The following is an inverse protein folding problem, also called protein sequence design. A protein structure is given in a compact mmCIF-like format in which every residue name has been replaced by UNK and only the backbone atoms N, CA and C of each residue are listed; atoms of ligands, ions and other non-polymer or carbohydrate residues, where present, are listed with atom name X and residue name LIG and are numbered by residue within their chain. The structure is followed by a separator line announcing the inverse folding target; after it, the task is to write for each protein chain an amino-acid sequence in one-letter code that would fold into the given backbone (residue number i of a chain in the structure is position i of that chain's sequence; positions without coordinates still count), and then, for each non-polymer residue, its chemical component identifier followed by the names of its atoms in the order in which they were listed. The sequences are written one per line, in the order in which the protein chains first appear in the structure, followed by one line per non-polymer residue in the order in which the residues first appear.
data_IF_685733074216
#
_entry.id   IF_685733074216
#
_cell.length_a   1.000
_cell.length_b   1.000
_cell.length_c   1.000
_cell.angle_alpha   90.00
_cell.angle_beta   90.00
_cell.angle_gamma   90.00
#
_symmetry.space_group_name_H-M   'P 1'
#
loop_
_entity.id
_entity.type
_entity.pdbx_description
1 polymer ?
#
# COMPACT_ATOMS: atom_id res chain seq x y z
N UNK A 1 -13.51 -6.05 5.22
CA UNK A 1 -13.31 -5.22 4.28
C UNK A 1 -14.17 -3.73 5.09
N UNK A 2 -13.27 -2.62 4.74
CA UNK A 2 -14.12 -1.21 5.36
C UNK A 2 -15.15 -0.63 4.23
N UNK A 3 -16.66 -0.10 4.82
CA UNK A 3 -17.30 0.62 3.99
C UNK A 3 -16.72 1.82 3.01
N UNK A 4 -15.39 2.59 3.46
CA UNK A 4 -15.33 4.08 3.13
C UNK A 4 -14.07 3.63 2.38
N UNK A 5 -13.11 3.53 3.59
CA UNK A 5 -11.60 4.49 3.04
C UNK A 5 -10.59 2.75 3.04
N UNK A 6 -10.82 1.39 3.67
CA UNK A 6 -10.55 0.37 3.17
C UNK A 6 -11.47 -0.99 2.54
N UNK A 7 -11.93 -0.51 1.58
CA UNK A 7 -12.71 -1.23 0.62
C UNK A 7 -11.53 -2.48 0.31
N UNK A 8 -12.38 -3.52 0.60
CA UNK A 8 -12.13 -4.77 -0.04
C UNK A 8 -11.29 -5.03 -1.56
N UNK A 9 -12.01 -4.60 -2.19
CA UNK A 9 -12.34 -4.39 -4.24
C UNK A 9 -10.80 -3.26 -4.44
N UNK A 10 -11.20 -2.33 -3.32
CA UNK A 10 -10.35 -1.26 -3.82
C UNK A 10 -8.72 -1.93 -3.34
N UNK A 11 -8.39 -2.33 -2.30
CA UNK A 11 -7.21 -2.80 -1.49
C UNK A 11 -6.87 -4.39 -1.79
N UNK A 12 -7.72 -5.19 -2.86
CA UNK A 12 -7.20 -6.17 -3.34
C UNK A 12 -6.78 -5.56 -4.86
N UNK A 13 -7.33 -4.03 -5.53
CA UNK A 13 -7.49 -4.10 -6.91
C UNK A 13 -5.45 -3.09 -6.79
N UNK A 14 -5.54 -2.35 -5.36
CA UNK A 14 -4.13 -1.45 -5.00
C UNK A 14 -2.64 -2.78 -4.94
N UNK A 15 -2.95 -3.63 -4.70
CA UNK A 15 -2.41 -4.93 -4.22
C UNK A 15 -1.53 -5.74 -6.09
N UNK A 16 -3.08 -5.54 -6.85
CA UNK A 16 -2.54 -6.46 -8.44
C UNK A 16 -2.46 -5.87 -8.87
N UNK A 17 -2.91 -4.46 -9.19
CA UNK A 17 -2.11 -3.10 -9.84
C UNK A 17 -0.93 -3.17 -9.60
N UNK A 18 -0.29 -3.04 -8.18
CA UNK A 18 0.96 -2.72 -8.46
C UNK A 18 2.02 -3.74 -9.05
N UNK A 19 1.31 -5.21 -9.12
CA UNK A 19 2.17 -6.21 -9.56
C UNK A 19 2.69 -5.13 -11.13
N UNK A 20 4.30 -5.95 -11.28
CA UNK A 20 4.97 -5.11 -12.73
C UNK A 20 3.85 -5.41 -13.90
N UNK A 21 3.64 -4.99 -14.81
CA UNK A 21 2.95 -5.08 -15.79
C UNK A 21 2.05 -5.11 -15.76
N UNK A 22 0.86 -5.56 -14.82
CA UNK A 22 -0.67 -5.30 -14.47
C UNK A 22 -1.26 -3.81 -15.46
N UNK A 23 -1.85 -3.57 -16.08
CA UNK A 23 -2.58 -2.54 -16.39
C UNK A 23 -3.61 -2.61 -16.34
N UNK A 24 -4.53 -3.53 -15.64
CA UNK A 24 -5.95 -3.04 -15.29
C UNK A 24 -6.65 -4.45 -14.37
N UNK A 25 -7.35 -4.10 -13.54
CA UNK A 25 -8.83 -5.15 -13.33
C UNK A 25 -9.79 -4.80 -13.17
N UNK A 26 -11.04 -6.06 -12.83
CA UNK A 26 -12.00 -5.90 -12.82
C UNK A 26 -12.45 -6.89 -12.02
N UNK A 27 -14.01 -6.56 -11.52
CA UNK A 27 -14.59 -7.27 -10.18
C UNK A 27 -15.97 -8.29 -10.68
N UNK A 28 -16.44 -9.63 -10.70
CA UNK A 28 -17.07 -10.34 -11.08
C UNK A 28 -17.46 -9.74 -12.54
N UNK A 29 -18.77 -9.51 -12.98
CA UNK A 29 -19.21 -8.80 -14.40
C UNK A 29 -17.99 -7.76 -14.89
N UNK A 30 -17.22 -7.14 -14.07
CA UNK A 30 -16.63 -6.16 -14.58
C UNK A 30 -16.91 -5.17 -15.05
N UNK A 31 -16.19 -4.75 -16.45
CA UNK A 31 -16.43 -3.64 -17.67
C UNK A 31 -17.77 -4.20 -17.81
N UNK A 32 -18.35 -5.56 -17.84
CA UNK A 32 -19.89 -6.04 -18.51
C UNK A 32 -21.01 -5.24 -17.59
N UNK A 33 -20.97 -4.82 -16.63
CA UNK A 33 -21.92 -4.07 -16.09
C UNK A 33 -22.04 -2.48 -16.37
N UNK A 34 -21.31 -2.06 -17.21
CA UNK A 34 -21.98 -1.13 -18.03
C UNK A 34 -22.82 -1.31 -19.29
N UNK A 35 -23.35 -2.55 -19.48
CA UNK A 35 -24.03 -2.93 -20.26
C UNK A 35 -25.41 -3.56 -20.04
N UNK A 36 -25.49 -3.73 -18.53
CA UNK A 36 -26.73 -4.45 -18.09
C UNK A 36 -27.68 -3.71 -17.36
N UNK A 37 -28.72 -3.84 -17.07
CA UNK A 37 -29.93 -3.03 -16.78
C UNK A 37 -29.95 -3.21 -15.06
N UNK A 38 -30.14 -2.16 -14.01
CA UNK A 38 -29.79 -2.33 -13.28
C UNK A 38 -30.84 -4.02 -12.24
N UNK A 39 -32.22 -4.53 -12.76
CA UNK A 39 -32.80 -5.76 -12.81
C UNK A 39 -31.66 -6.72 -13.06
N UNK A 40 -30.80 -6.87 -13.95
CA UNK A 40 -29.71 -7.93 -14.59
C UNK A 40 -28.62 -7.97 -13.63
N UNK A 41 -28.38 -7.12 -13.40
CA UNK A 41 -26.92 -6.63 -12.41
C UNK A 41 -26.72 -6.72 -10.91
N UNK A 42 -27.88 -6.99 -10.28
CA UNK A 42 -28.11 -7.29 -8.97
C UNK A 42 -28.01 -8.41 -8.77
N UNK A 43 -27.42 -8.68 -7.34
CA UNK A 43 -27.50 -10.03 -6.88
C UNK A 43 -28.65 -10.32 -6.26
N UNK A 44 -29.26 -10.90 -6.52
CA UNK A 44 -30.81 -11.12 -5.70
C UNK A 44 -30.73 -12.20 -4.35
N UNK A 45 -30.96 -12.19 -3.45
CA UNK A 45 -30.96 -13.07 -2.09
C UNK A 45 -31.95 -13.96 -2.11
N UNK A 46 -31.79 -15.26 -1.44
CA UNK A 46 -33.05 -16.45 -1.06
C UNK A 46 -32.52 -16.67 0.20
N UNK A 47 -33.08 -16.76 1.63
CA UNK A 47 -32.51 -17.69 2.78
C UNK A 47 -31.51 -16.94 2.79
N UNK A 48 -30.75 -15.90 2.84
CA UNK A 48 -29.70 -15.25 3.17
C UNK A 48 -28.28 -15.41 2.17
N UNK A 49 -28.63 -16.35 1.52
CA UNK A 49 -27.47 -16.66 0.55
C UNK A 49 -27.65 -15.67 -1.00
N UNK A 50 -26.70 -14.98 -1.49
CA UNK A 50 -26.93 -14.48 -2.85
C UNK A 50 -27.50 -15.68 -3.79
N UNK A 51 -28.09 -15.46 -4.83
CA UNK A 51 -28.56 -16.55 -5.80
C UNK A 51 -27.33 -16.16 -7.28
N UNK A 52 -26.59 -15.24 -7.28
CA UNK A 52 -25.69 -14.61 -8.34
C UNK A 52 -24.23 -14.09 -7.40
N UNK A 53 -23.59 -14.18 -8.15
CA UNK A 53 -22.49 -13.69 -7.82
C UNK A 53 -21.57 -12.01 -8.87
N UNK A 54 -22.68 -11.62 -9.75
CA UNK A 54 -22.31 -10.67 -10.52
C UNK A 54 -21.46 -9.11 -10.16
N UNK A 55 -21.40 -9.05 -8.12
CA UNK A 55 -20.34 -8.64 -8.12
C UNK A 55 -18.98 -9.11 -7.50
N UNK A 56 -19.01 -10.53 -8.01
CA UNK A 56 -17.66 -11.05 -7.32
C UNK A 56 -16.78 -11.04 -5.82
N UNK A 57 -18.01 -11.52 -4.99
CA UNK A 57 -18.35 -11.64 -3.81
C UNK A 57 -17.81 -9.87 -2.78
N UNK A 58 -17.84 -9.41 -3.75
CA UNK A 58 -17.55 -8.19 -2.82
C UNK A 58 -18.88 -6.98 -2.95
N UNK A 59 -19.51 -6.41 -2.25
CA UNK A 59 -21.06 -5.50 -2.23
C UNK A 59 -20.48 -4.58 -1.39
N UNK A 60 -20.55 -3.30 -1.86
CA UNK A 60 -20.41 -2.17 -1.13
C UNK A 60 -18.87 -1.62 -0.28
N UNK A 61 -17.77 -2.73 -0.82
CA UNK A 61 -16.48 -3.22 -0.17
C UNK A 61 -16.15 -4.08 0.82
N UNK A 62 -17.28 -4.80 1.19
CA UNK A 62 -17.31 -5.75 1.74
C UNK A 62 -17.39 -6.67 1.50
N UNK A 63 -16.79 -8.32 1.74
CA UNK A 63 -16.98 -9.48 0.99
C UNK A 63 -18.55 -9.94 2.31
N UNK A 64 -18.99 -10.29 1.17
CA UNK A 64 -20.45 -10.57 1.06
C UNK A 64 -20.81 -11.98 1.25
N UNK A 65 -19.99 -13.40 1.22
CA UNK A 65 -19.77 -14.42 1.53
C UNK A 65 -19.65 -15.12 0.28
N UNK A 66 -20.37 -15.10 -1.15
CA UNK A 66 -19.23 -15.98 -1.92
C UNK A 66 -18.42 -15.87 -2.36
N UNK A 67 -18.06 -16.43 -3.82
CA UNK A 67 -16.41 -16.67 -3.99
C UNK A 67 -15.82 -14.93 -4.46
N UNK A 68 -14.77 -14.79 -4.31
CA UNK A 68 -13.82 -13.23 -4.46
C UNK A 68 -13.49 -13.70 -5.80
N UNK A 69 -13.99 -13.21 -7.09
CA UNK A 69 -14.07 -13.70 -8.77
C UNK A 69 -13.52 -11.83 -8.76
N UNK A 70 -12.49 -12.03 -10.14
CA UNK A 70 -11.59 -10.63 -10.60
C UNK A 70 -10.90 -11.43 -11.77
N UNK A 71 -10.35 -10.09 -12.68
CA UNK A 71 -9.65 -10.51 -13.80
C UNK A 71 -8.53 -9.34 -13.34
N UNK A 72 -7.61 -9.81 -13.87
CA UNK A 72 -6.32 -8.25 -14.34
C UNK A 72 -5.74 -8.59 -15.47
N UNK A 73 -5.77 -7.79 -16.09
CA UNK A 73 -4.72 -7.30 -17.50
C UNK A 73 -3.32 -7.35 -17.41
N UNK A 74 -2.31 -8.14 -18.12
CA UNK A 74 -1.03 -7.89 -17.94
C UNK A 74 -0.81 -7.68 -19.57
N UNK A 75 0.36 -6.40 -19.30
CA UNK A 75 0.83 -6.29 -20.63
C UNK A 75 1.84 -7.24 -21.68
N UNK A 76 1.78 -7.39 -22.69
CA UNK A 76 3.09 -8.12 -23.08
C UNK A 76 4.57 -7.80 -22.80
N UNK A 77 5.54 -8.32 -22.69
CA UNK A 77 7.00 -8.45 -22.12
C UNK A 77 7.56 -7.18 -22.96
N UNK A 78 7.67 -6.39 -22.57
CA UNK A 78 8.07 -5.26 -23.30
C UNK A 78 9.66 -5.92 -24.06
N UNK A 79 10.73 -6.22 -23.81
CA UNK A 79 11.84 -7.15 -23.52
C UNK A 79 11.90 -7.96 -25.03
N UNK A 80 11.74 -7.53 -26.41
CA UNK A 80 11.45 -8.83 -27.36
C UNK A 80 12.80 -8.74 -28.35
N UNK A 81 13.02 -9.84 -28.78
CA UNK A 81 14.29 -9.57 -29.58
C UNK A 81 13.85 -9.07 -31.35
N UNK A 82 13.64 -8.03 -31.18
CA UNK A 82 12.52 -6.65 -32.33
C UNK A 82 13.54 -5.69 -32.20
N UNK A 83 14.05 -4.92 -33.48
CA UNK A 83 14.92 -3.66 -32.71
C UNK A 83 13.46 -3.16 -33.05
N UNK A 84 13.92 -2.28 -32.11
CA UNK A 84 12.86 -0.68 -31.56
C UNK A 84 13.40 0.73 -31.28
N UNK A 85 12.69 1.17 -31.41
CA UNK A 85 13.54 2.72 -31.41
C UNK A 85 12.91 2.73 -29.80
N UNK A 86 14.02 3.77 -29.19
CA UNK A 86 14.07 4.55 -28.10
C UNK A 86 15.04 5.39 -27.90
N UNK A 87 15.78 6.56 -26.98
CA UNK A 87 15.98 7.53 -26.38
C UNK A 87 17.33 7.19 -25.41
N UNK A 88 18.39 7.47 -25.53
CA UNK A 88 19.74 7.24 -24.47
C UNK A 88 19.15 8.34 -23.31
N UNK A 89 20.22 8.36 -22.34
CA UNK A 89 19.90 9.15 -21.03
C UNK A 89 20.26 11.05 -21.42
N UNK A 90 21.35 11.30 -22.80
CA UNK A 90 20.84 12.33 -23.41
C UNK A 90 19.90 12.46 -24.55
N UNK A 91 19.28 12.06 -24.15
CA UNK A 91 18.08 12.46 -25.30
C UNK A 91 18.43 12.00 -26.74
N UNK A 92 19.05 11.40 -27.10
CA UNK A 92 19.68 10.91 -28.79
C UNK A 92 18.74 9.82 -28.76
N UNK A 93 18.37 9.92 -29.91
CA UNK A 93 17.24 8.92 -30.74
C UNK A 93 18.07 7.78 -31.00
N UNK A 94 17.91 6.21 -31.07
CA UNK A 94 18.47 5.00 -31.17
C UNK A 94 17.48 3.72 -31.35
N UNK A 95 18.31 2.87 -32.36
CA UNK A 95 17.54 1.68 -33.00
C UNK A 95 17.80 0.45 -31.64
N UNK A 96 17.41 0.02 -30.85
CA UNK A 96 17.86 -0.60 -30.00
C UNK A 96 16.94 -2.19 -29.98
N UNK A 97 17.98 -3.26 -30.17
CA UNK A 97 17.88 -4.48 -30.08
C UNK A 97 18.50 -5.36 -28.75
N UNK A 98 17.08 -5.65 -27.72
CA UNK A 98 17.66 -6.34 -26.85
C UNK A 98 17.61 -8.01 -27.50
N UNK A 99 19.28 -7.84 -26.95
CA UNK A 99 20.22 -9.08 -26.60
C UNK A 99 19.59 -10.55 -25.69
N UNK A 100 19.44 -11.74 -25.66
CA UNK A 100 19.24 -12.32 -24.91
C UNK A 100 18.35 -13.12 -24.84
N UNK A 101 17.36 -14.07 -23.71
CA UNK A 101 16.30 -14.95 -24.09
C UNK A 101 15.51 -14.33 -22.76
N UNK A 102 14.25 -14.02 -23.83
CA UNK A 102 13.29 -13.20 -22.72
C UNK A 102 11.93 -14.03 -22.74
N UNK A 103 11.32 -14.06 -21.07
CA UNK A 103 9.86 -14.57 -21.59
C UNK A 103 9.10 -14.20 -22.50
N UNK A 104 8.53 -14.98 -23.47
CA UNK A 104 7.87 -14.61 -23.99
C UNK A 104 6.16 -14.59 -23.82
N UNK A 105 6.01 -15.16 -22.38
CA UNK A 105 4.94 -14.93 -21.80
C UNK A 105 5.44 -14.66 -20.45
N UNK A 106 5.28 -13.88 -19.72
CA UNK A 106 5.27 -13.80 -18.09
C UNK A 106 3.92 -14.00 -17.10
N UNK A 107 2.94 -14.42 -17.97
CA UNK A 107 1.90 -14.48 -16.88
C UNK A 107 1.93 -16.28 -15.84
N UNK A 108 2.38 -17.05 -16.38
CA UNK A 108 3.33 -18.29 -15.29
C UNK A 108 3.62 -18.01 -14.36
N UNK A 109 4.41 -16.61 -14.42
CA UNK A 109 5.36 -16.34 -13.20
C UNK A 109 4.40 -15.49 -11.84
N UNK A 110 3.37 -14.21 -12.93
CA UNK A 110 2.83 -13.62 -12.43
C UNK A 110 1.60 -14.31 -11.50
N UNK A 111 1.04 -15.01 -11.65
CA UNK A 111 0.31 -15.91 -10.70
C UNK A 111 0.45 -16.61 -9.36
N UNK A 112 1.82 -16.94 -8.90
CA UNK A 112 2.30 -16.83 -7.81
C UNK A 112 2.16 -15.68 -7.45
N UNK A 113 2.68 -14.27 -7.32
CA UNK A 113 2.75 -13.25 -7.08
C UNK A 113 1.35 -13.19 -6.83
N UNK A 114 0.28 -13.04 -7.85
CA UNK A 114 -0.63 -12.40 -7.43
C UNK A 114 -1.26 -13.43 -6.11
N UNK A 115 -1.46 -14.33 -6.20
CA UNK A 115 -1.82 -15.42 -5.34
C UNK A 115 -1.24 -14.75 -4.00
N UNK A 116 0.29 -14.49 -4.08
CA UNK A 116 0.38 -13.86 -2.67
C UNK A 116 0.18 -12.57 -2.19
N UNK A 117 0.01 -11.75 -3.01
CA UNK A 117 -0.70 -10.57 -2.83
C UNK A 117 -1.72 -10.03 -2.22
N UNK A 118 -2.82 -11.59 -2.81
CA UNK A 118 -4.54 -11.98 -2.62
C UNK A 118 -4.24 -11.95 -1.05
N UNK A 119 -3.51 -13.14 -0.58
CA UNK A 119 -3.23 -13.86 0.83
C UNK A 119 -2.76 -12.48 1.70
N UNK A 120 -1.90 -11.60 1.58
CA UNK A 120 -1.91 -10.88 2.16
C UNK A 120 -2.50 -9.63 2.38
N UNK A 121 -3.48 -9.03 1.24
CA UNK A 121 -5.12 -8.34 1.28
C UNK A 121 -5.91 -8.98 2.25
N UNK A 122 -5.86 -10.61 2.15
CA UNK A 122 -6.84 -10.77 2.99
C UNK A 122 -6.79 -10.97 4.35
N UNK A 123 -5.26 -11.30 4.64
CA UNK A 123 -4.78 -11.69 5.82
C UNK A 123 -5.29 -10.37 7.06
N UNK A 124 -4.73 -8.96 6.23
CA UNK A 124 -4.76 -7.91 6.85
C UNK A 124 -6.17 -7.50 7.12
N UNK A 125 -7.38 -7.81 6.45
CA UNK A 125 -8.54 -7.70 6.27
C UNK A 125 -9.26 -8.15 6.91
N UNK A 126 -8.64 -9.33 7.28
CA UNK A 126 -9.65 -10.30 8.57
C UNK A 126 -8.61 -10.13 9.62
N UNK A 127 -7.85 -9.39 10.23
CA UNK A 127 -6.71 -9.07 11.16
C UNK A 127 -7.70 -7.44 11.84
N UNK A 128 -7.52 -6.71 10.75
CA UNK A 128 -8.53 -5.80 11.09
C UNK A 128 -10.00 -5.90 11.36
N UNK A 129 -10.89 -7.03 10.80
CA UNK A 129 -11.98 -7.18 11.28
C UNK A 129 -12.43 -7.73 12.51
N UNK A 130 -11.22 -8.51 13.04
CA UNK A 130 -11.01 -9.13 14.46
C UNK A 130 -11.26 -7.91 15.09
N UNK A 131 -10.46 -6.92 15.44
CA UNK A 131 -9.99 -5.97 16.19
C UNK A 131 -11.37 -4.74 16.48
N UNK A 132 -12.12 -4.92 15.29
CA UNK A 132 -13.67 -4.26 15.43
C UNK A 132 -15.25 -4.84 15.72
N UNK A 133 -14.46 -6.02 15.04
CA UNK A 133 -15.77 -7.14 15.29
C UNK A 133 -16.57 -7.46 17.50
N UNK A 134 -17.43 -7.26 17.86
CA UNK A 134 -17.91 -7.83 19.26
C UNK A 134 -16.73 -9.38 19.98
N UNK A 135 -16.39 -10.03 18.57
CA UNK A 135 -15.55 -10.81 19.00
C UNK A 135 -14.74 -11.08 20.23
N UNK A 136 -14.44 -11.70 21.16
CA UNK A 136 -13.46 -11.48 22.50
C UNK A 136 -12.15 -11.35 22.04
N UNK A 137 -11.59 -10.68 22.02
CA UNK A 137 -10.05 -10.63 21.61
C UNK A 137 -9.27 -11.19 22.89
N UNK A 138 -8.40 -12.19 22.24
CA UNK A 138 -7.74 -12.95 23.26
C UNK A 138 -5.87 -11.64 22.99
N UNK A 139 -5.61 -12.31 24.34
CA UNK A 139 -4.10 -11.40 24.77
C UNK A 139 -3.72 -11.42 23.12
N UNK A 140 -3.34 -12.39 22.21
CA UNK A 140 -2.18 -12.18 21.64
C UNK A 140 -3.11 -11.31 20.15
N UNK A 141 -4.02 -11.12 20.38
CA UNK A 141 -4.89 -10.22 19.18
C UNK A 141 -4.45 -8.76 19.70
N UNK A 142 -4.66 -8.27 20.79
CA UNK A 142 -3.90 -7.12 21.50
C UNK A 142 -2.51 -6.96 21.33
N UNK A 143 -1.92 -7.80 21.35
CA UNK A 143 -0.35 -7.73 21.34
C UNK A 143 0.34 -7.48 19.28
N UNK A 144 -0.98 -8.68 18.61
CA UNK A 144 -0.20 -8.49 17.27
C UNK A 144 -0.92 -7.13 16.50
N UNK A 145 -1.73 -6.10 17.14
CA UNK A 145 -2.01 -4.46 16.88
C UNK A 145 -0.96 -3.88 17.70
N UNK A 146 -0.20 -4.46 18.48
CA UNK A 146 1.11 -3.20 19.07
C UNK A 146 2.12 -3.80 18.51
N UNK A 147 2.43 -5.07 18.07
CA UNK A 147 3.79 -5.17 17.09
C UNK A 147 3.28 -4.67 15.63
N UNK A 148 2.24 -4.56 15.12
CA UNK A 148 2.44 -3.46 14.01
C UNK A 148 2.37 -2.26 13.93
N UNK A 149 2.06 -1.68 14.99
CA UNK A 149 2.42 -0.36 15.86
C UNK A 149 3.85 -0.22 15.67
N UNK A 150 4.41 -1.03 16.30
CA UNK A 150 5.67 -0.83 16.33
C UNK A 150 6.74 -0.97 14.99
N UNK A 151 6.34 -1.92 14.10
CA UNK A 151 6.83 -2.31 12.81
C UNK A 151 6.65 -0.67 12.23
N UNK A 152 5.14 0.31 12.03
CA UNK A 152 5.23 1.31 11.50
C UNK A 152 5.98 2.35 11.98
N UNK A 153 6.33 2.40 13.32
CA UNK A 153 7.12 3.15 14.22
C UNK A 153 8.15 3.08 13.77
N UNK A 154 9.32 1.92 13.06
CA UNK A 154 10.36 1.50 12.72
C UNK A 154 10.78 1.87 11.41
N UNK A 155 9.68 1.81 10.92
CA UNK A 155 9.41 2.20 9.16
C UNK A 155 9.59 3.90 8.55
N UNK A 156 8.99 4.36 9.87
CA UNK A 156 8.55 5.82 9.95
C UNK A 156 10.02 6.46 10.38
N UNK A 157 10.80 5.55 11.28
CA UNK A 157 12.08 6.14 11.69
C UNK A 157 12.95 6.34 10.73
N UNK A 158 13.31 4.88 10.07
CA UNK A 158 13.77 4.42 9.00
C UNK A 158 13.51 5.28 7.96
N UNK A 159 12.70 5.51 7.59
CA UNK A 159 12.48 7.39 6.13
C UNK A 159 12.61 8.22 6.84
N UNK A 160 12.27 8.14 7.80
CA UNK A 160 13.11 9.92 8.82
C UNK A 160 14.56 9.94 8.49
N UNK A 161 15.23 8.90 8.83
CA UNK A 161 16.63 8.88 8.66
C UNK A 161 17.57 9.28 7.29
N UNK A 162 17.05 8.52 6.60
CA UNK A 162 17.28 8.74 5.00
C UNK A 162 16.92 10.54 4.72
N UNK A 163 15.83 10.44 5.05
CA UNK A 163 15.63 12.11 4.53
C UNK A 163 16.55 13.11 5.77
N UNK A 164 17.10 13.14 6.93
CA UNK A 164 18.34 13.70 7.56
C UNK A 164 19.08 13.76 6.75
N UNK A 165 19.62 12.29 6.77
CA UNK A 165 21.24 12.28 5.36
C UNK A 165 21.03 13.41 4.20
N UNK A 166 20.08 13.25 3.67
CA UNK A 166 19.71 14.03 2.35
C UNK A 166 19.68 15.37 2.58
N UNK A 167 18.77 16.10 4.33
CA UNK A 167 18.98 17.07 4.79
C UNK A 167 20.77 17.65 4.75
N UNK A 168 21.42 16.40 5.33
CA UNK A 168 22.83 17.01 5.79
C UNK A 168 23.70 17.42 5.15
N UNK A 169 23.57 16.48 3.25
CA UNK A 169 23.95 16.85 1.78
C UNK A 169 23.74 17.61 1.33
N UNK A 170 22.65 18.16 1.40
CA UNK A 170 22.00 19.68 1.16
C UNK A 170 22.56 20.92 1.72
N UNK A 171 22.40 20.78 3.27
CA UNK A 171 23.14 21.80 3.87
C UNK A 171 24.90 21.81 3.59
N UNK A 172 25.55 20.68 3.65
CA UNK A 172 27.38 20.84 3.18
C UNK A 172 27.26 21.16 1.74
N UNK A 173 26.55 21.26 0.84
CA UNK A 173 26.63 21.99 -0.60
C UNK A 173 26.10 23.21 -0.73
N UNK A 174 25.22 23.97 0.41
CA UNK A 174 25.25 24.58 0.27
C UNK A 174 25.40 25.88 1.66
N UNK A 175 26.48 25.50 1.95
CA UNK A 175 27.15 25.97 3.18
C UNK A 175 26.05 26.05 4.11
N UNK A 176 25.04 25.63 4.49
CA UNK A 176 24.12 25.99 5.36
C UNK A 176 24.80 25.28 7.13
N UNK A 177 24.31 26.13 8.09
CA UNK A 177 24.12 25.79 9.62
C UNK A 177 23.28 23.95 9.80
N UNK A 178 24.05 23.29 10.20
CA UNK A 178 23.72 21.97 10.75
C UNK A 178 22.30 21.92 11.77
N UNK A 179 22.05 23.11 12.54
CA UNK A 179 21.18 23.59 14.02
C UNK A 179 20.14 24.30 13.45
N UNK A 180 19.28 24.43 13.34
CA UNK A 180 18.15 25.62 13.65
C UNK A 180 17.26 25.23 15.09
N UNK A 181 17.74 25.54 15.70
CA UNK A 181 17.25 25.68 17.08
C UNK A 181 15.74 26.48 17.42
N UNK A 182 15.35 27.69 16.80
CA UNK A 182 14.22 28.23 16.67
C UNK A 182 13.25 26.85 15.81
N UNK A 183 13.55 26.25 14.63
CA UNK A 183 12.63 25.38 14.33
C UNK A 183 12.14 24.56 15.23
N UNK A 184 13.59 23.65 16.13
CA UNK A 184 13.85 22.78 17.19
C UNK A 184 12.05 22.66 17.75
N UNK A 185 12.56 24.19 18.44
CA UNK A 185 11.49 23.88 19.43
C UNK A 185 10.43 24.80 19.23
N UNK A 186 10.17 25.06 17.91
CA UNK A 186 8.74 25.23 17.34
C UNK A 186 8.22 23.94 17.27
N UNK A 187 9.04 23.25 16.19
CA UNK A 187 7.81 21.81 16.19
C UNK A 187 7.85 20.95 17.25
N UNK A 188 8.61 21.03 18.16
CA UNK A 188 8.90 20.12 19.79
C UNK A 188 7.55 20.98 20.34
N UNK A 189 7.59 21.88 20.41
CA UNK A 189 6.11 22.30 21.30
C UNK A 189 4.71 22.03 20.23
N UNK A 190 4.68 22.00 18.92
CA UNK A 190 3.85 21.55 18.02
C UNK A 190 3.27 20.44 17.88
N UNK A 191 4.34 19.62 18.56
CA UNK A 191 4.31 18.20 18.76
C UNK A 191 3.70 17.33 20.53
N UNK A 192 4.35 18.53 21.47
CA UNK A 192 3.89 18.36 23.17
C UNK A 192 2.05 18.54 22.72
N UNK A 193 1.69 19.74 22.00
CA UNK A 193 0.06 20.53 21.88
C UNK A 193 -0.50 19.07 21.46
N UNK A 194 -0.15 18.51 20.03
CA UNK A 194 -0.73 17.34 19.44
C UNK A 194 -0.79 15.82 20.64
N UNK A 195 0.23 15.86 21.25
CA UNK A 195 0.46 14.35 22.31
C UNK A 195 -0.89 14.63 23.54
N UNK A 196 -1.33 15.75 23.86
CA UNK A 196 -2.30 16.16 24.93
C UNK A 196 -3.73 15.68 24.02
N UNK A 197 -3.76 15.57 22.63
CA UNK A 197 -4.97 15.38 21.78
C UNK A 197 -5.38 14.04 22.50
N UNK A 198 -4.05 13.03 22.33
CA UNK A 198 -3.96 11.59 22.46
C UNK A 198 -3.52 11.10 23.89
N UNK A 199 -3.67 11.69 24.99
CA UNK A 199 -3.41 11.89 26.46
C UNK A 199 -2.03 11.11 26.51
N UNK A 200 -1.20 11.69 25.41
CA UNK A 200 0.41 10.88 25.43
C UNK A 200 0.95 11.61 26.58
N UNK A 201 1.84 10.81 27.29
CA UNK A 201 3.03 11.44 28.80
C UNK A 201 3.71 12.53 27.87
N UNK A 202 3.94 13.91 28.51
CA UNK A 202 4.83 14.35 27.68
C UNK A 202 6.26 14.16 28.11
N UNK A 203 6.55 13.30 29.00
CA UNK A 203 8.19 12.69 29.20
C UNK A 203 8.23 11.67 28.05
N UNK A 204 7.13 10.45 28.01
CA UNK A 204 7.67 10.20 26.63
C UNK A 204 7.94 10.88 25.27
N UNK A 205 7.09 11.72 24.97
CA UNK A 205 7.73 12.94 23.79
C UNK A 205 8.55 13.33 24.10
N UNK A 206 8.88 13.64 25.26
CA UNK A 206 10.39 14.59 25.37
C UNK A 206 11.29 13.68 25.08
N UNK A 207 11.34 12.16 25.73
CA UNK A 207 12.11 11.44 25.32
C UNK A 207 13.13 10.79 24.02
N UNK A 208 11.63 10.68 23.48
CA UNK A 208 10.90 10.15 21.99
C UNK A 208 12.14 10.95 21.22
N UNK A 209 11.84 12.70 21.46
CA UNK A 209 12.45 13.52 20.68
C UNK A 209 13.56 13.94 20.62
N UNK A 210 14.62 13.94 21.79
CA UNK A 210 15.40 13.80 22.65
C UNK A 210 16.27 12.90 21.56
N UNK A 211 15.97 11.22 21.84
CA UNK A 211 16.87 10.64 21.11
C UNK A 211 16.74 10.92 19.25
N UNK A 212 15.28 11.43 18.45
CA UNK A 212 15.52 11.39 17.33
C UNK A 212 15.95 12.32 16.69
N UNK A 213 16.28 13.50 17.37
CA UNK A 213 16.75 14.59 17.21
C UNK A 213 18.54 14.72 17.23
N UNK A 214 19.20 13.76 18.34
CA UNK A 214 20.15 13.33 18.63
C UNK A 214 21.10 12.93 17.50
N UNK A 215 19.97 11.60 17.61
CA UNK A 215 20.41 10.70 16.17
C UNK A 215 20.36 11.52 14.89
N UNK A 216 19.53 12.47 14.45
CA UNK A 216 19.55 13.54 13.50
C UNK A 216 21.05 13.90 13.00
N UNK A 217 21.29 14.70 13.96
CA UNK A 217 22.26 15.40 14.29
C UNK A 217 23.70 14.72 13.95
N UNK A 218 24.16 13.59 14.52
CA UNK A 218 25.03 12.94 14.00
C UNK A 218 25.18 12.02 12.71
N UNK A 219 24.07 12.56 11.52
CA UNK A 219 23.74 11.93 10.56
C UNK A 219 24.03 13.05 9.53
N UNK A 220 23.95 14.46 9.58
CA UNK A 220 23.98 15.87 8.76
C UNK A 220 25.35 16.06 9.34
#
# INVERSE_FOLDING_TARGET
GDPVFEKLDANLAKAIISIGAVKGIEFGEGFNFAELKGNEANDQMNNNDFITNHNGGVLGGISNGNDLVFRFVVKPTPSINITQKTITFQKKEVNFKSMGRHDTCIIPRIIPVAKAMIKLVLADAISHQKLISNQKLDLNDYREAVDKIDEEILIALGRRQKISELIGKFKQENDLQIENKVREEELFNALKQKAKLWDIDESLITNIWEIIISESKKRQ
#
